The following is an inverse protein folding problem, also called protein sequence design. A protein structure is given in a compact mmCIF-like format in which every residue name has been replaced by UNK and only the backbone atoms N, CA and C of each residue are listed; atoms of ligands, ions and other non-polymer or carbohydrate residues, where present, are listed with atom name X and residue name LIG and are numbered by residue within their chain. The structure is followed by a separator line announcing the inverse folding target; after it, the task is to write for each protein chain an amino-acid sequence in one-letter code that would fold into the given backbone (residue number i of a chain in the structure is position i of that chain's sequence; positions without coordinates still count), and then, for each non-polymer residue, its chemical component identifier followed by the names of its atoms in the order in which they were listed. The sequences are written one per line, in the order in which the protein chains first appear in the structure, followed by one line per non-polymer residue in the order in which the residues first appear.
data_IF_594001256754
#
_entry.id   IF_594001256754
#
_cell.length_a   1.000
_cell.length_b   1.000
_cell.length_c   1.000
_cell.angle_alpha   90.00
_cell.angle_beta   90.00
_cell.angle_gamma   90.00
#
_symmetry.space_group_name_H-M   'P 1'
#
loop_
_entity.id
_entity.type
_entity.pdbx_description
1 polymer ?
#
# COMPACT_ATOMS: atom_id res chain seq x y z
N UNK A 1 19.24 -37.39 32.61
CA UNK A 1 20.48 -36.40 31.00
C UNK A 1 19.90 -37.88 30.33
N UNK A 2 19.16 -38.28 29.85
CA UNK A 2 18.81 -38.56 28.53
C UNK A 2 18.85 -38.05 27.51
N UNK A 3 19.68 -38.29 26.29
CA UNK A 3 19.16 -37.26 25.22
C UNK A 3 18.86 -38.32 24.57
N UNK A 4 17.14 -38.67 24.09
CA UNK A 4 16.68 -39.60 23.25
C UNK A 4 17.22 -38.85 21.90
N UNK A 5 17.87 -39.44 21.05
CA UNK A 5 18.05 -39.27 19.61
C UNK A 5 17.07 -39.36 18.36
N UNK A 6 16.48 -38.53 18.22
CA UNK A 6 15.49 -38.86 17.68
C UNK A 6 15.91 -38.83 16.19
N UNK A 7 15.80 -39.77 15.81
CA UNK A 7 16.06 -40.40 14.55
C UNK A 7 14.93 -40.40 13.75
N UNK A 8 15.37 -39.01 12.86
CA UNK A 8 13.95 -38.74 11.36
C UNK A 8 14.41 -39.71 10.21
N UNK A 9 13.80 -40.80 10.40
CA UNK A 9 13.85 -41.77 9.04
C UNK A 9 13.24 -40.35 7.61
N UNK A 10 14.44 -40.80 6.58
CA UNK A 10 13.97 -40.15 5.75
C UNK A 10 13.33 -41.21 4.71
N UNK A 11 11.78 -40.92 4.77
CA UNK A 11 11.21 -41.57 3.88
C UNK A 11 11.62 -41.25 2.49
N UNK A 12 11.38 -41.66 1.34
CA UNK A 12 11.21 -41.72 0.20
C UNK A 12 10.00 -41.03 -0.54
N UNK A 13 9.86 -40.23 0.50
CA UNK A 13 8.37 -39.13 -0.03
C UNK A 13 8.67 -38.09 -0.90
N UNK A 14 8.50 -38.08 -2.05
CA UNK A 14 8.39 -36.96 -3.34
C UNK A 14 7.51 -35.78 -2.95
N UNK A 15 6.71 -35.60 -1.32
CA UNK A 15 6.36 -34.40 -0.93
C UNK A 15 7.28 -33.87 0.42
N UNK A 16 8.50 -34.41 0.38
CA UNK A 16 9.02 -33.84 1.12
C UNK A 16 8.23 -33.68 2.58
N UNK A 17 7.84 -34.62 2.89
CA UNK A 17 6.59 -34.18 4.34
C UNK A 17 7.52 -35.03 5.75
N UNK A 18 7.71 -34.19 6.19
CA UNK A 18 8.53 -34.68 7.76
C UNK A 18 7.46 -35.10 8.52
N UNK A 19 7.56 -36.53 8.94
CA UNK A 19 6.22 -37.33 9.43
C UNK A 19 7.14 -37.37 10.58
N UNK A 20 6.32 -36.91 11.48
CA UNK A 20 6.96 -37.44 13.09
C UNK A 20 5.44 -38.26 13.90
N UNK A 21 6.21 -38.94 14.60
CA UNK A 21 5.07 -39.81 15.34
C UNK A 21 5.59 -39.35 16.78
N UNK A 22 4.03 -39.07 17.30
CA UNK A 22 3.69 -38.62 18.76
C UNK A 22 3.77 -39.92 19.53
N UNK A 23 4.15 -39.46 20.89
CA UNK A 23 4.62 -40.08 21.57
C UNK A 23 3.67 -40.72 22.53
N UNK A 24 3.34 -42.29 22.47
CA UNK A 24 1.91 -43.09 23.18
C UNK A 24 1.57 -42.58 24.63
N UNK A 25 0.23 -42.06 24.45
CA UNK A 25 -0.13 -41.89 25.18
C UNK A 25 -0.60 -43.06 26.51
N UNK A 26 -0.42 -43.39 27.52
CA UNK A 26 -0.87 -44.56 28.27
C UNK A 26 -2.14 -44.45 28.86
N UNK A 27 -2.77 -45.59 28.35
CA UNK A 27 -3.82 -45.94 28.12
C UNK A 27 -5.24 -46.01 27.10
N UNK A 28 -4.56 -46.24 25.90
CA UNK A 28 -5.45 -46.19 25.00
C UNK A 28 -6.00 -47.92 24.85
N UNK A 29 -7.13 -47.99 24.45
CA UNK A 29 -7.71 -48.98 24.01
C UNK A 29 -7.49 -50.00 22.40
N UNK A 30 -8.01 -51.09 22.38
CA UNK A 30 -8.21 -51.44 20.90
C UNK A 30 -8.83 -50.76 20.00
N UNK A 31 -9.67 -49.86 20.22
CA UNK A 31 -10.25 -49.13 19.55
C UNK A 31 -9.85 -47.84 19.12
N UNK A 32 -9.02 -47.25 19.96
CA UNK A 32 -8.27 -46.11 19.79
C UNK A 32 -6.63 -46.13 18.72
N UNK A 33 -6.32 -47.76 18.77
CA UNK A 33 -5.43 -47.80 17.87
C UNK A 33 -6.17 -48.17 16.74
N UNK A 34 -7.07 -48.32 16.07
CA UNK A 34 -7.79 -48.37 14.73
C UNK A 34 -8.17 -46.86 14.20
N UNK A 35 -8.93 -46.55 15.35
CA UNK A 35 -9.39 -44.74 14.89
C UNK A 35 -8.72 -43.66 14.75
N UNK A 36 -6.98 -43.72 16.00
CA UNK A 36 -6.97 -42.60 15.77
C UNK A 36 -5.21 -42.19 15.10
N UNK A 37 -5.07 -41.31 14.57
CA UNK A 37 -3.95 -41.13 13.65
C UNK A 37 -2.69 -40.90 14.70
N UNK A 38 -1.55 -41.27 14.49
CA UNK A 38 -0.33 -41.59 15.50
C UNK A 38 0.71 -40.78 14.73
N UNK A 39 0.37 -40.66 13.50
CA UNK A 39 1.48 -39.97 12.76
C UNK A 39 1.18 -38.58 12.35
N UNK A 40 1.91 -37.18 12.66
CA UNK A 40 1.66 -36.29 12.53
C UNK A 40 2.75 -35.99 10.91
N UNK A 41 1.78 -35.28 9.60
CA UNK A 41 2.84 -35.03 8.79
C UNK A 41 2.91 -33.26 8.74
N UNK A 42 3.80 -32.79 8.77
CA UNK A 42 4.21 -31.44 8.82
C UNK A 42 5.48 -31.27 7.85
N UNK A 43 4.49 -30.49 6.80
CA UNK A 43 5.54 -29.40 5.96
C UNK A 43 6.36 -28.86 6.31
N UNK A 44 7.80 -28.88 6.35
CA UNK A 44 8.90 -28.11 6.68
C UNK A 44 8.28 -26.87 5.99
N UNK A 45 8.06 -25.33 6.49
CA UNK A 45 8.08 -24.69 6.15
C UNK A 45 9.31 -23.63 6.55
N UNK A 46 10.66 -23.78 5.47
CA UNK A 46 11.20 -23.63 5.46
C UNK A 46 11.57 -21.94 5.47
N UNK A 47 11.66 -21.08 6.19
CA UNK A 47 11.88 -19.92 6.16
C UNK A 47 13.14 -19.33 5.66
N UNK A 48 12.98 -19.52 4.06
CA UNK A 48 14.20 -19.03 3.43
C UNK A 48 13.50 -19.05 2.04
N UNK A 49 13.15 -17.62 1.56
CA UNK A 49 12.76 -16.89 -0.20
C UNK A 49 13.59 -18.03 -0.92
N UNK A 50 14.80 -18.86 -0.59
CA UNK A 50 16.18 -19.32 -1.69
C UNK A 50 15.83 -20.77 -2.31
N UNK A 51 14.41 -21.84 -1.02
CA UNK A 51 14.64 -22.72 -1.83
C UNK A 51 13.34 -22.99 -3.03
N UNK A 52 13.59 -22.54 -4.08
CA UNK A 52 12.43 -22.72 -4.94
C UNK A 52 12.01 -24.09 -5.69
N UNK A 53 11.74 -24.87 -4.93
CA UNK A 53 11.38 -26.27 -4.89
C UNK A 53 9.91 -26.69 -4.21
N UNK A 54 8.89 -25.79 -4.00
CA UNK A 54 7.34 -26.31 -4.16
C UNK A 54 6.89 -25.69 -4.70
N UNK A 55 6.21 -26.59 -5.70
CA UNK A 55 5.43 -26.42 -7.01
C UNK A 55 4.25 -26.16 -6.79
N UNK A 56 3.42 -25.71 -5.48
CA UNK A 56 2.62 -25.01 -4.78
C UNK A 56 2.72 -23.45 -4.38
N UNK A 57 4.08 -23.31 -4.18
CA UNK A 57 4.58 -22.08 -4.42
C UNK A 57 5.51 -21.28 -5.80
N UNK A 58 4.83 -21.60 -7.30
CA UNK A 58 5.01 -21.01 -7.98
C UNK A 58 4.05 -20.40 -7.55
N UNK A 59 3.75 -18.81 -7.60
CA UNK A 59 2.82 -18.17 -7.90
C UNK A 59 2.45 -18.08 -9.17
N UNK A 60 1.04 -17.83 -9.75
CA UNK A 60 0.62 -18.81 -11.33
C UNK A 60 0.55 -16.91 -10.90
N UNK A 61 1.05 -16.94 -12.73
CA UNK A 61 1.35 -15.89 -13.41
C UNK A 61 -0.04 -14.54 -13.32
N UNK A 62 -1.11 -15.66 -13.27
CA UNK A 62 -2.35 -14.55 -13.24
C UNK A 62 -2.60 -14.39 -11.73
N UNK A 63 -2.12 -15.04 -10.86
CA UNK A 63 -2.36 -14.21 -9.99
C UNK A 63 -1.61 -13.44 -9.24
N UNK A 64 -0.03 -13.01 -9.62
CA UNK A 64 0.58 -12.11 -9.26
C UNK A 64 0.71 -11.10 -10.43
N UNK A 65 -0.60 -11.10 -11.43
CA UNK A 65 -1.10 -10.20 -12.60
C UNK A 65 -2.33 -9.72 -11.45
N UNK A 66 -2.79 -10.40 -10.70
CA UNK A 66 -4.30 -9.55 -10.20
C UNK A 66 -3.58 -8.89 -8.58
N UNK A 67 -2.55 -9.70 -7.97
CA UNK A 67 -2.13 -8.76 -6.78
C UNK A 67 -1.10 -7.20 -7.58
N UNK A 68 -0.61 -7.44 -8.58
CA UNK A 68 -0.43 -5.80 -9.22
C UNK A 68 -1.46 -5.23 -9.78
N UNK A 69 -2.48 -5.65 -10.43
CA UNK A 69 -3.68 -5.03 -10.92
C UNK A 69 -4.15 -4.44 -9.40
N UNK A 70 -4.26 -4.68 -8.22
CA UNK A 70 -4.76 -4.55 -7.38
C UNK A 70 -4.46 -3.32 -6.42
N UNK A 71 -2.83 -3.77 -6.14
CA UNK A 71 -1.69 -2.22 -5.95
C UNK A 71 -1.61 -1.35 -6.75
N UNK A 72 -1.63 -1.06 -8.35
CA UNK A 72 -2.01 -0.33 -9.03
C UNK A 72 -3.04 0.81 -8.72
N UNK A 73 -4.69 -0.19 -8.65
CA UNK A 73 -5.75 0.39 -8.19
C UNK A 73 -5.86 1.07 -6.67
N UNK A 74 -5.46 0.79 -6.08
CA UNK A 74 -5.27 0.86 -4.64
C UNK A 74 -4.04 2.41 -4.84
N UNK A 75 -2.81 2.58 -5.56
CA UNK A 75 -1.83 3.35 -5.62
C UNK A 75 -3.41 4.51 -6.04
N UNK A 76 -3.62 4.48 -7.21
CA UNK A 76 -4.98 5.40 -7.98
C UNK A 76 -5.77 5.84 -7.19
N UNK A 77 -6.17 5.16 -6.35
CA UNK A 77 -7.03 5.58 -5.45
C UNK A 77 -6.59 6.13 -3.93
N UNK A 78 -5.12 6.35 -3.88
CA UNK A 78 -4.50 7.29 -3.05
C UNK A 78 -4.23 8.49 -3.60
N UNK A 79 -3.88 8.41 -5.08
CA UNK A 79 -3.46 9.48 -5.72
C UNK A 79 -5.18 10.55 -5.80
N UNK A 80 -5.64 9.82 -5.93
CA UNK A 80 -7.01 10.71 -6.11
C UNK A 80 -7.43 11.00 -4.82
N UNK A 81 -7.49 10.67 -3.71
CA UNK A 81 -8.33 11.37 -2.22
C UNK A 81 -6.68 12.11 -2.07
N UNK A 82 -5.86 11.69 -2.36
CA UNK A 82 -4.48 13.42 -1.47
C UNK A 82 -5.08 14.52 -2.60
N UNK A 83 -5.19 14.18 -4.09
CA UNK A 83 -5.83 15.59 -4.81
C UNK A 83 -7.03 16.23 -4.90
N UNK A 84 -7.71 15.21 -4.26
CA UNK A 84 -9.07 15.82 -3.54
C UNK A 84 -8.96 16.56 -2.36
N UNK A 85 -8.45 16.31 -1.07
CA UNK A 85 -7.76 16.56 -0.35
C UNK A 85 -7.44 18.54 -0.50
N UNK A 86 -6.43 18.50 -1.59
CA UNK A 86 -5.78 19.49 -1.87
C UNK A 86 -6.53 20.60 -2.62
N UNK A 87 -7.43 20.13 -3.74
CA UNK A 87 -8.51 20.42 -4.30
C UNK A 87 -8.84 21.20 -3.25
N UNK A 88 -9.99 21.01 -2.14
CA UNK A 88 -10.68 21.66 -0.89
C UNK A 88 -10.39 22.62 -0.64
N UNK A 89 -8.88 22.45 -0.05
CA UNK A 89 -7.93 23.33 0.24
C UNK A 89 -7.53 24.96 -0.23
N UNK A 90 -7.35 23.88 -1.18
CA UNK A 90 -7.16 25.71 -2.23
C UNK A 90 -8.73 25.92 -2.89
N UNK A 91 -9.37 25.40 -3.26
CA UNK A 91 -11.09 25.95 -3.14
C UNK A 91 -10.96 27.17 -2.12
N UNK A 92 -10.94 26.79 -0.92
CA UNK A 92 -11.01 27.82 0.01
C UNK A 92 -10.23 28.97 0.48
N UNK A 93 -9.44 28.95 -0.60
CA UNK A 93 -8.20 29.88 -0.71
C UNK A 93 -8.22 30.89 -1.87
N UNK A 94 -9.01 29.93 -2.43
CA UNK A 94 -9.83 30.74 -4.05
C UNK A 94 -10.58 31.88 -3.39
N UNK A 95 -11.84 31.01 -2.80
CA UNK A 95 -13.14 31.95 -2.22
C UNK A 95 -12.48 33.12 -1.24
N UNK A 96 -11.57 32.65 -0.44
CA UNK A 96 -11.36 33.98 0.37
C UNK A 96 -10.63 34.75 -0.07
N UNK A 97 -9.75 34.78 -1.52
CA UNK A 97 -8.83 35.91 -2.19
C UNK A 97 -10.10 36.33 -3.25
N UNK A 98 -10.78 35.50 -3.83
CA UNK A 98 -12.46 36.47 -4.31
C UNK A 98 -13.12 37.24 -3.43
N UNK A 99 -13.02 37.60 -2.02
CA UNK A 99 -13.63 38.10 -1.43
C UNK A 99 -12.90 39.50 -0.71
N UNK A 100 -11.39 39.34 -0.70
CA UNK A 100 -10.49 39.97 -0.78
C UNK A 100 -10.71 41.67 -1.91
N UNK A 101 -9.86 42.67 -1.13
CA UNK A 101 -9.36 44.41 -1.55
C UNK A 101 -8.64 43.64 -2.93
N UNK A 102 -8.17 44.50 -3.81
CA UNK A 102 -7.23 43.82 -4.85
C UNK A 102 -5.53 44.72 -4.09
N UNK A 103 -5.56 45.57 -3.09
CA UNK A 103 -4.69 45.80 -1.98
C UNK A 103 -4.40 44.61 -1.09
N UNK A 104 -5.28 43.93 -0.49
CA UNK A 104 -5.17 42.84 0.62
C UNK A 104 -4.43 41.58 -0.31
N UNK A 105 -4.65 41.29 -1.63
CA UNK A 105 -4.70 40.16 -2.23
C UNK A 105 -3.15 40.07 -2.62
N UNK A 106 -2.55 41.56 -3.18
CA UNK A 106 -1.22 41.68 -3.02
C UNK A 106 0.05 41.65 -1.91
N UNK A 107 -0.73 41.44 -0.27
CA UNK A 107 -0.16 41.48 0.58
C UNK A 107 -0.72 40.14 1.07
N UNK A 108 -1.20 39.28 0.51
CA UNK A 108 -1.50 37.86 1.09
C UNK A 108 -0.07 36.66 0.96
N UNK A 109 0.26 36.48 1.85
CA UNK A 109 1.04 35.23 2.21
C UNK A 109 0.27 34.39 2.97
N UNK A 110 0.73 33.22 2.17
CA UNK A 110 0.18 31.88 2.92
C UNK A 110 1.47 30.92 3.87
N UNK A 111 1.11 30.14 4.81
CA UNK A 111 2.19 29.81 5.63
C UNK A 111 2.54 28.35 4.80
N UNK A 112 3.98 28.01 5.45
CA UNK A 112 4.23 26.83 4.43
C UNK A 112 3.15 25.37 4.37
N UNK A 113 2.21 25.06 5.06
CA UNK A 113 0.98 24.04 5.11
C UNK A 113 0.05 24.70 4.92
N UNK A 114 -0.04 25.47 4.14
CA UNK A 114 -1.22 26.92 3.13
C UNK A 114 -2.48 26.95 3.84
N UNK A 115 -2.77 27.11 5.22
CA UNK A 115 -3.11 26.93 6.06
C UNK A 115 -4.20 25.55 6.98
N UNK A 116 -3.64 23.99 6.10
CA UNK A 116 -4.12 23.21 6.69
C UNK A 116 -3.35 22.54 7.48
N UNK A 117 -3.93 21.49 8.12
CA UNK A 117 -3.02 20.01 8.78
C UNK A 117 -1.86 19.54 8.65
N UNK A 118 -1.61 19.71 6.97
CA UNK A 118 -0.36 19.17 6.60
C UNK A 118 -0.12 19.44 5.15
N UNK A 119 1.37 19.69 5.17
CA UNK A 119 2.23 20.27 3.78
C UNK A 119 2.41 19.00 3.04
N UNK A 120 2.74 18.10 3.39
CA UNK A 120 2.91 16.83 2.96
C UNK A 120 1.53 16.25 1.47
N UNK A 121 0.43 16.82 1.81
CA UNK A 121 -0.66 16.12 1.10
C UNK A 121 -0.71 17.07 -0.04
N UNK A 122 -0.64 18.53 -0.43
CA UNK A 122 -0.38 19.28 -1.53
C UNK A 122 0.88 19.04 -2.07
N UNK A 123 1.70 18.64 -1.16
CA UNK A 123 2.93 18.74 -2.14
C UNK A 123 3.59 17.35 -2.79
N UNK A 124 2.61 16.37 -2.46
CA UNK A 124 2.48 14.69 -3.01
C UNK A 124 1.58 15.03 -4.18
N UNK A 125 0.28 15.65 -3.73
CA UNK A 125 -0.46 15.77 -5.12
C UNK A 125 0.13 16.79 -6.10
N UNK A 126 0.86 17.77 -5.95
CA UNK A 126 1.49 18.66 -6.90
C UNK A 126 2.55 17.87 -7.46
N UNK A 127 3.71 16.76 -6.98
CA UNK A 127 4.10 16.11 -7.35
C UNK A 127 3.66 14.58 -8.44
N UNK A 128 2.94 14.43 -7.77
CA UNK A 128 1.93 13.81 -9.20
C UNK A 128 1.37 13.83 -10.30
N UNK A 129 0.92 15.61 -10.03
CA UNK A 129 0.22 16.46 -11.28
C UNK A 129 1.38 16.81 -12.01
N UNK A 130 2.42 17.20 -11.23
CA UNK A 130 3.79 17.61 -11.76
C UNK A 130 5.43 16.95 -11.72
N UNK A 131 6.14 17.57 -12.40
CA UNK A 131 7.20 16.67 -12.19
C UNK A 131 7.65 17.46 -10.82
N UNK A 132 8.27 16.47 -10.14
CA UNK A 132 9.15 16.55 -8.64
C UNK A 132 9.90 17.98 -8.20
N UNK A 133 10.31 18.72 -9.92
CA UNK A 133 11.57 19.76 -9.47
C UNK A 133 10.23 21.21 -9.63
N UNK A 134 9.58 20.98 -10.36
CA UNK A 134 8.48 21.73 -10.52
C UNK A 134 7.17 21.82 -9.46
N UNK A 135 7.36 20.75 -8.83
CA UNK A 135 6.27 21.13 -7.51
C UNK A 135 6.87 21.62 -6.24
N UNK A 136 8.14 21.81 -6.11
CA UNK A 136 9.20 22.98 -5.62
C UNK A 136 8.39 24.02 -6.10
N UNK A 137 8.88 24.47 -7.08
CA UNK A 137 8.32 25.99 -7.56
C UNK A 137 7.14 26.42 -7.46
N UNK A 138 6.28 25.39 -7.75
CA UNK A 138 4.83 26.26 -7.58
C UNK A 138 4.17 26.21 -6.19
N UNK A 139 5.18 24.96 -5.16
CA UNK A 139 4.84 25.62 -3.74
C UNK A 139 5.35 26.70 -3.58
N UNK A 140 6.64 26.97 -3.84
CA UNK A 140 7.12 28.28 -3.33
C UNK A 140 6.10 29.69 -3.83
N UNK A 141 5.74 29.77 -5.41
CA UNK A 141 4.83 30.43 -5.63
C UNK A 141 3.14 30.41 -5.22
N UNK A 142 2.89 29.16 -4.36
CA UNK A 142 1.54 29.34 -3.94
C UNK A 142 1.59 30.46 -2.42
N UNK A 143 3.23 30.20 -1.71
CA UNK A 143 3.62 31.22 -0.33
C UNK A 143 3.55 32.26 -0.79
N UNK A 144 4.45 32.54 -1.95
CA UNK A 144 4.16 34.17 -1.84
C UNK A 144 3.41 34.62 -2.86
N UNK A 145 2.16 34.49 -3.73
CA UNK A 145 1.89 34.60 -4.49
C UNK A 145 0.53 33.69 -4.76
N UNK A 146 -0.10 33.77 -3.57
CA UNK A 146 -1.10 32.51 -3.47
C UNK A 146 -2.19 33.29 -4.49
N UNK A 147 -2.60 34.59 -4.62
CA UNK A 147 -4.10 35.03 -5.10
C UNK A 147 -3.68 34.64 -6.82
N UNK A 148 -2.59 34.73 -7.36
CA UNK A 148 -2.44 34.28 -8.60
C UNK A 148 -2.37 32.99 -9.10
N UNK A 149 -1.81 32.42 -7.91
CA UNK A 149 -0.84 30.90 -8.20
C UNK A 149 -2.15 30.01 -8.46
N UNK A 150 -2.74 30.15 -7.38
CA UNK A 150 -3.77 29.42 -6.37
C UNK A 150 -4.73 28.75 -7.78
N UNK A 151 -5.45 29.96 -8.10
CA UNK A 151 -6.73 29.72 -9.14
C UNK A 151 -5.88 28.90 -10.88
N UNK A 152 -4.82 29.08 -10.74
CA UNK A 152 -4.48 28.05 -12.25
C UNK A 152 -4.12 26.89 -11.27
N UNK A 153 -3.45 26.76 -10.80
CA UNK A 153 -3.17 25.14 -10.46
C UNK A 153 -4.46 24.41 -9.72
N UNK A 154 -5.30 25.06 -9.07
CA UNK A 154 -6.99 24.20 -8.94
C UNK A 154 -7.40 24.21 -10.31
N UNK A 155 -7.39 24.50 -11.32
CA UNK A 155 -7.89 24.70 -12.41
C UNK A 155 -7.37 22.99 -13.04
N UNK A 156 -5.68 23.07 -12.47
CA UNK A 156 -4.85 21.61 -13.21
C UNK A 156 -5.23 20.44 -12.14
N UNK A 157 -5.11 20.77 -11.31
CA UNK A 157 -5.85 19.69 -10.35
C UNK A 157 -7.14 19.05 -10.59
N UNK A 158 -8.22 20.21 -10.91
CA UNK A 158 -9.59 19.40 -10.68
C UNK A 158 -9.67 18.87 -12.56
N UNK A 159 -8.75 19.26 -13.31
CA UNK A 159 -8.55 18.82 -14.62
C UNK A 159 -8.02 17.20 -14.69
N UNK A 160 -7.05 16.62 -13.97
CA UNK A 160 -5.95 15.73 -14.08
C UNK A 160 -7.01 14.92 -12.55
N UNK A 161 -7.82 15.23 -11.77
CA UNK A 161 -8.81 14.36 -11.38
C UNK A 161 -9.96 14.27 -12.09
N UNK A 162 -10.99 14.73 -12.95
CA UNK A 162 -11.22 13.98 -14.02
C UNK A 162 -10.80 13.03 -14.76
N UNK A 163 -9.20 12.97 -15.09
CA UNK A 163 -8.62 12.16 -16.15
C UNK A 163 -8.26 11.08 -15.04
N UNK A 164 -8.03 10.55 -13.85
CA UNK A 164 -7.77 9.66 -12.76
C UNK A 164 -9.36 9.50 -12.57
N UNK A 165 -10.09 9.96 -12.63
CA UNK A 165 -11.53 9.31 -12.62
C UNK A 165 -12.19 8.98 -13.20
N UNK A 166 -12.03 9.08 -14.76
CA UNK A 166 -11.75 8.63 -15.96
C UNK A 166 -11.27 7.01 -16.02
N UNK A 167 -9.98 7.22 -15.76
CA UNK A 167 -9.33 6.26 -16.11
C UNK A 167 -9.65 5.36 -14.83
N UNK A 168 -10.16 5.19 -13.65
CA UNK A 168 -10.76 4.30 -12.37
C UNK A 168 -11.61 3.40 -12.98
N UNK A 169 -12.52 4.11 -13.91
CA UNK A 169 -13.42 3.33 -14.42
C UNK A 169 -13.66 2.36 -15.75
N UNK A 170 -13.00 2.76 -15.79
CA UNK A 170 -12.66 1.88 -17.56
C UNK A 170 -11.60 0.78 -17.13
#
# INVERSE_FOLDING_TARGET
MYKQTLQCQAANDPYWTSVKRMDQAIGRDAMCWEVLNDDWASFPTTASEEVVENPQHRKNTYEEALFKCEEDRHELDIEIETNMSTIRLLTSIVNQVESMTPEERDRLQLPYGLGGYSEALPRRALKKVYDPQRALEIMEALHTHPAVVAPIVLRRLQQKDEEWRRQRRG
#
